data_IF_371574908957
#
_entry.id   IF_371574908957
#
_cell.length_a   1.000
_cell.length_b   1.000
_cell.length_c   1.000
_cell.angle_alpha   90.00
_cell.angle_beta   90.00
_cell.angle_gamma   90.00
#
_symmetry.space_group_name_H-M   'P 1'
#
loop_
_entity.id
_entity.type
_entity.pdbx_description
1 polymer ?
#
# COMPACT_ATOMS: atom_id res chain seq x y z
N UNK A 1 -30.73 -30.55 -5.35
CA UNK A 1 -30.52 -29.98 -5.53
C UNK A 1 -30.28 -30.28 -5.84
N UNK A 2 -30.81 -29.86 -5.24
CA UNK A 2 -29.75 -29.67 -5.31
C UNK A 2 -29.71 -29.67 -5.38
N UNK A 3 -29.36 -29.32 -5.34
CA UNK A 3 -29.30 -28.26 -5.39
C UNK A 3 -28.16 -28.16 -5.05
N UNK A 4 -27.87 -28.55 -4.83
CA UNK A 4 -27.48 -27.75 -5.24
C UNK A 4 -27.11 -27.78 -4.89
N UNK A 5 -26.92 -27.85 -4.85
CA UNK A 5 -26.49 -27.35 -4.89
C UNK A 5 -26.01 -27.00 -4.80
N UNK A 6 -25.97 -26.83 -4.42
CA UNK A 6 -25.57 -26.28 -4.68
C UNK A 6 -25.76 -25.59 -4.60
N UNK A 7 -25.38 -25.45 -4.69
CA UNK A 7 -25.01 -24.98 -4.42
C UNK A 7 -24.42 -24.42 -4.47
N UNK A 8 -24.89 -24.65 -4.15
CA UNK A 8 -23.96 -24.43 -4.19
C UNK A 8 -23.30 -23.65 -4.12
N UNK A 9 -23.34 -23.33 -4.30
CA UNK A 9 -22.67 -23.36 -4.68
C UNK A 9 -22.62 -22.86 -4.91
N UNK A 10 -22.08 -22.48 -4.39
CA UNK A 10 -21.93 -22.13 -4.66
C UNK A 10 -21.19 -21.41 -4.54
N UNK A 11 -20.70 -20.95 -4.17
CA UNK A 11 -20.58 -20.18 -4.41
C UNK A 11 -19.94 -19.83 -4.59
N UNK A 12 -19.19 -19.44 -4.86
CA UNK A 12 -18.26 -19.41 -5.07
C UNK A 12 -17.99 -18.03 -4.61
N UNK A 13 -17.14 -18.13 -5.09
CA UNK A 13 -16.69 -17.14 -4.79
C UNK A 13 -16.40 -16.31 -5.35
N UNK A 14 -17.16 -15.38 -5.20
CA UNK A 14 -16.86 -14.03 -5.64
C UNK A 14 -14.96 -14.14 -6.23
N UNK A 15 -15.06 -13.55 -6.90
CA UNK A 15 -13.23 -13.62 -7.72
C UNK A 15 -13.57 -12.27 -6.71
N UNK A 16 -12.35 -12.26 -6.20
CA UNK A 16 -12.35 -11.01 -5.06
C UNK A 16 -11.58 -10.33 -6.09
N UNK A 17 -11.57 -9.19 -6.73
CA UNK A 17 -10.90 -8.10 -7.34
C UNK A 17 -9.80 -7.97 -6.81
N UNK A 18 -8.91 -7.50 -7.14
CA UNK A 18 -7.52 -7.29 -6.34
C UNK A 18 -7.82 -6.83 -5.25
N UNK A 19 -7.04 -7.38 -4.42
CA UNK A 19 -7.02 -7.50 -3.11
C UNK A 19 -5.77 -6.65 -2.63
N UNK A 20 -5.51 -5.26 -2.14
CA UNK A 20 -4.79 -4.80 -1.31
C UNK A 20 -4.03 -5.21 -0.56
N UNK A 21 -2.45 -5.33 -0.77
CA UNK A 21 -2.36 -5.99 0.93
C UNK A 21 -2.18 -4.98 1.72
N UNK A 22 -2.57 -5.39 2.79
CA UNK A 22 -2.32 -4.03 3.87
C UNK A 22 -0.87 -4.00 4.81
N UNK A 23 -0.03 -4.67 4.41
CA UNK A 23 1.25 -4.67 5.04
C UNK A 23 2.60 -4.81 3.56
N UNK A 24 3.07 -4.19 3.87
CA UNK A 24 4.54 -4.44 2.83
C UNK A 24 5.93 -4.10 4.00
N UNK A 25 6.34 -4.63 3.47
CA UNK A 25 7.89 -4.40 4.43
C UNK A 25 8.93 -2.52 3.55
N UNK A 26 9.50 -2.44 4.52
CA UNK A 26 9.89 -1.08 4.43
C UNK A 26 10.79 -1.31 2.81
N UNK A 27 11.32 -2.58 2.94
CA UNK A 27 12.04 -2.61 1.67
C UNK A 27 11.58 -2.67 0.33
N UNK A 28 10.28 -3.49 0.68
CA UNK A 28 9.37 -3.21 -0.64
C UNK A 28 8.80 -2.33 -0.80
N UNK A 29 7.99 -1.58 -0.01
CA UNK A 29 8.17 0.01 -0.17
C UNK A 29 8.64 1.15 -0.87
N UNK A 30 10.36 1.11 -0.30
CA UNK A 30 11.08 1.67 -1.03
C UNK A 30 11.43 1.52 -2.47
N UNK A 31 11.11 -0.07 -2.33
CA UNK A 31 11.79 -0.26 -4.05
C UNK A 31 10.50 0.00 -4.78
N UNK A 32 9.12 -0.65 -4.55
CA UNK A 32 8.60 0.27 -5.37
C UNK A 32 8.46 1.45 -5.67
N UNK A 33 8.56 2.48 -4.36
CA UNK A 33 8.84 4.31 -4.98
C UNK A 33 10.05 3.98 -5.84
N UNK A 34 10.34 3.55 -6.09
CA UNK A 34 11.58 3.84 -7.01
C UNK A 34 11.20 3.08 -8.33
N UNK A 35 10.66 2.25 -8.02
CA UNK A 35 9.80 1.58 -9.88
C UNK A 35 9.12 2.91 -10.19
N UNK A 36 8.62 3.92 -9.64
CA UNK A 36 7.65 4.48 -9.99
C UNK A 36 8.00 6.02 -10.45
N UNK A 37 9.46 6.11 -9.74
CA UNK A 37 10.14 7.22 -9.74
C UNK A 37 9.33 8.34 -8.77
N UNK A 38 9.25 7.94 -7.38
CA UNK A 38 8.71 8.58 -6.55
C UNK A 38 9.49 8.83 -5.16
N UNK A 39 10.45 7.75 -5.99
CA UNK A 39 11.53 8.10 -4.09
C UNK A 39 12.47 9.22 -3.58
N UNK A 40 12.59 9.88 -4.58
CA UNK A 40 12.93 11.01 -4.86
C UNK A 40 12.28 12.42 -3.60
N UNK A 41 11.04 12.43 -4.32
CA UNK A 41 10.19 13.09 -3.81
C UNK A 41 9.61 12.53 -2.55
N UNK A 42 9.82 11.43 -2.18
CA UNK A 42 8.88 10.82 -0.81
C UNK A 42 10.15 11.51 0.20
N UNK A 43 11.61 10.99 -0.05
CA UNK A 43 12.40 11.37 0.55
C UNK A 43 12.67 12.95 0.86
N UNK A 44 12.04 13.82 -0.32
CA UNK A 44 12.31 15.31 0.17
C UNK A 44 11.23 15.70 1.17
N UNK A 45 10.10 14.76 1.09
CA UNK A 45 8.84 15.21 1.36
C UNK A 45 9.58 14.59 3.21
N UNK A 46 9.80 13.84 3.37
CA UNK A 46 10.22 13.06 4.74
C UNK A 46 11.32 14.54 5.20
N UNK A 47 12.49 14.59 4.45
CA UNK A 47 13.19 15.68 4.89
C UNK A 47 12.91 16.66 5.57
N UNK A 48 12.06 17.04 4.77
CA UNK A 48 10.92 18.71 5.14
C UNK A 48 9.57 18.67 6.39
N UNK A 49 9.82 17.24 6.90
CA UNK A 49 8.89 16.99 8.21
C UNK A 49 9.05 17.09 9.21
N UNK A 50 8.13 17.51 9.91
CA UNK A 50 8.93 16.55 11.45
C UNK A 50 9.99 15.72 12.00
N UNK A 51 10.35 15.57 13.13
CA UNK A 51 11.39 14.58 13.84
C UNK A 51 10.19 13.29 13.74
N UNK A 52 9.26 13.24 14.07
CA UNK A 52 8.32 12.28 14.50
C UNK A 52 8.40 11.67 13.52
N UNK A 53 7.59 12.17 11.96
CA UNK A 53 7.63 11.96 10.71
C UNK A 53 8.45 11.31 10.58
N UNK A 54 10.14 11.43 10.03
CA UNK A 54 11.63 11.27 9.94
C UNK A 54 11.44 10.30 10.37
N UNK A 55 11.32 9.70 11.67
CA UNK A 55 12.03 8.61 12.46
C UNK A 55 10.43 7.36 12.41
N UNK A 56 9.32 8.13 12.03
CA UNK A 56 8.22 6.35 11.59
C UNK A 56 8.74 6.01 10.51
N UNK A 57 9.12 7.52 9.34
CA UNK A 57 9.66 6.79 8.26
C UNK A 57 10.60 5.79 7.97
N UNK A 58 11.86 6.11 9.16
CA UNK A 58 12.88 5.94 9.09
C UNK A 58 13.05 4.78 10.02
N UNK A 59 12.20 4.31 11.28
CA UNK A 59 12.80 3.55 11.18
C UNK A 59 11.55 2.07 11.57
N UNK A 60 10.59 2.49 10.88
CA UNK A 60 9.52 0.71 11.04
C UNK A 60 10.26 -0.02 9.68
N UNK A 61 9.96 -1.01 10.04
CA UNK A 61 9.82 -2.51 9.34
C UNK A 61 9.18 -2.99 8.30
N UNK A 62 7.94 -2.24 8.94
CA UNK A 62 7.00 -2.84 7.70
C UNK A 62 5.68 -1.16 7.30
N UNK A 63 5.43 -1.35 6.15
CA UNK A 63 4.39 -0.20 6.35
C UNK A 63 3.21 -0.68 6.56
N UNK A 64 2.16 0.13 7.09
CA UNK A 64 0.53 -0.15 6.79
C UNK A 64 -0.29 0.01 5.75
N UNK A 65 -1.73 -0.20 5.19
CA UNK A 65 -1.65 0.79 4.06
C UNK A 65 -2.24 1.90 4.81
N UNK A 66 -3.10 1.46 6.46
CA UNK A 66 -3.46 2.13 6.89
C UNK A 66 -3.00 3.46 7.59
N UNK A 67 -1.70 3.40 7.67
CA UNK A 67 -0.65 3.91 8.54
C UNK A 67 -1.18 5.52 8.07
N UNK A 68 -1.02 6.25 9.29
CA UNK A 68 -1.47 7.70 9.37
C UNK A 68 -0.26 8.59 8.36
N UNK A 69 0.74 7.89 8.01
CA UNK A 69 1.92 8.59 7.24
C UNK A 69 1.74 8.59 5.70
N UNK A 70 1.09 7.29 5.62
CA UNK A 70 0.80 7.13 4.36
C UNK A 70 -0.07 8.41 3.86
N UNK A 71 -0.98 8.36 4.43
CA UNK A 71 -2.30 9.37 3.82
C UNK A 71 -1.49 10.70 4.12
N UNK A 72 -0.79 11.08 4.69
CA UNK A 72 0.05 12.15 4.88
C UNK A 72 0.73 12.67 3.83
N UNK A 73 1.88 11.43 3.32
CA UNK A 73 2.36 11.30 2.18
C UNK A 73 2.22 11.79 0.69
N UNK A 74 0.48 10.80 0.50
CA UNK A 74 -0.06 10.70 -0.65
C UNK A 74 -0.91 11.83 -0.54
N UNK A 75 -1.35 12.99 0.68
CA UNK A 75 -1.43 14.49 -0.10
C UNK A 75 -0.90 15.48 -0.38
N UNK A 76 0.92 14.92 0.09
CA UNK A 76 1.40 16.31 -0.16
C UNK A 76 2.28 15.67 -1.31
N UNK A 77 1.95 14.69 -1.80
CA UNK A 77 2.75 14.33 -3.47
C UNK A 77 1.41 14.15 -4.60
N UNK A 78 0.10 14.52 -3.70
CA UNK A 78 -1.07 15.10 -5.11
C UNK A 78 -1.30 13.61 -5.55
N UNK A 79 -1.29 12.34 -4.31
CA UNK A 79 -1.85 11.02 -5.24
C UNK A 79 -2.69 10.42 -4.57
N UNK A 80 -3.87 9.88 -5.41
CA UNK A 80 -5.44 9.35 -4.80
C UNK A 80 -5.48 7.79 -4.11
N UNK A 81 -6.38 7.70 -3.25
CA UNK A 81 -6.11 6.53 -2.86
C UNK A 81 -6.28 5.06 -3.50
N UNK A 82 -6.65 5.15 -4.81
CA UNK A 82 -5.95 4.60 -6.09
C UNK A 82 -4.80 4.25 -6.33
N UNK A 83 -4.26 5.20 -6.40
CA UNK A 83 -2.91 5.05 -6.63
C UNK A 83 -1.60 4.69 -5.41
N UNK A 84 -2.51 4.86 -4.18
CA UNK A 84 -1.44 4.54 -3.43
C UNK A 84 -1.85 2.96 -3.22
N UNK A 85 -2.88 2.34 -3.37
CA UNK A 85 -3.45 0.87 -3.43
C UNK A 85 -2.47 0.24 -4.48
N UNK A 86 -2.40 0.66 -5.76
CA UNK A 86 -1.56 0.50 -6.92
C UNK A 86 -0.24 0.30 -6.11
N UNK A 87 0.17 1.04 -5.53
CA UNK A 87 1.86 1.27 -5.02
C UNK A 87 1.92 -0.01 -3.98
N UNK A 88 0.88 -0.30 -3.04
CA UNK A 88 0.91 -1.10 -1.91
C UNK A 88 1.25 -2.99 -3.02
N UNK A 89 0.03 -2.39 -3.54
CA UNK A 89 -0.28 -4.21 -5.02
C UNK A 89 1.03 -4.30 -5.24
N UNK A 90 1.95 -3.06 -6.20
CA UNK A 90 3.27 -3.24 -6.72
C UNK A 90 4.49 -3.86 -5.60
N UNK A 91 4.01 -3.22 -4.25
CA UNK A 91 5.09 -3.29 -3.58
C UNK A 91 5.29 -5.11 -3.02
N UNK A 92 3.97 -5.26 -2.88
CA UNK A 92 3.84 -6.97 -2.61
C UNK A 92 4.83 -7.76 -3.67
N UNK A 93 5.47 -7.31 -4.40
CA UNK A 93 5.82 -8.25 -5.98
C UNK A 93 7.37 -8.21 -5.79
N UNK A 94 7.58 -7.23 -4.91
CA UNK A 94 8.90 -7.39 -4.79
C UNK A 94 9.93 -7.86 -3.97
#
# INVERSE_FOLDING_TARGET
ANQTRDGLEVAPAPVPAIQIPQVVSRAQFILALLQIDLLDEVEAAIAAADRATQINYEERLEFERSFPLIATMAAVLGKTDAEVDALFVLAATL
#
